data_IF_259026215876
#
_entry.id   IF_259026215876
#
_cell.length_a   1.000
_cell.length_b   1.000
_cell.length_c   1.000
_cell.angle_alpha   90.00
_cell.angle_beta   90.00
_cell.angle_gamma   90.00
#
_symmetry.space_group_name_H-M   'P 1'
#
loop_
_entity.id
_entity.type
_entity.pdbx_description
1 polymer ?
#
# COMPACT_ATOMS: atom_id res chain seq x y z
N UNK A 1 -12.47 7.05 10.00
CA UNK A 1 -11.11 6.70 10.15
C UNK A 1 -10.11 7.79 10.89
N UNK A 2 -9.19 7.65 11.25
CA UNK A 2 -8.51 8.51 12.34
C UNK A 2 -7.93 8.90 11.12
N UNK A 3 -7.45 10.33 11.63
CA UNK A 3 -6.44 11.72 10.48
C UNK A 3 -5.11 10.74 11.02
N UNK A 4 -4.14 10.01 10.18
CA UNK A 4 -2.82 9.93 10.33
C UNK A 4 -2.48 10.08 9.65
N UNK A 5 -1.26 10.83 9.81
CA UNK A 5 0.01 10.64 9.00
C UNK A 5 1.06 10.02 8.45
N UNK A 6 1.38 9.61 7.52
CA UNK A 6 2.30 8.15 7.48
C UNK A 6 3.08 8.70 6.28
N UNK A 7 4.54 8.81 6.41
CA UNK A 7 5.76 9.34 6.07
C UNK A 7 6.66 7.83 5.79
N UNK A 8 6.60 7.98 4.38
CA UNK A 8 7.57 6.73 4.01
C UNK A 8 8.57 7.02 3.22
N UNK A 9 9.48 6.53 3.26
CA UNK A 9 10.66 6.62 2.33
C UNK A 9 11.49 6.12 1.34
N UNK A 10 11.44 5.91 0.01
CA UNK A 10 12.51 4.90 -0.87
C UNK A 10 13.44 4.14 -0.42
N UNK A 11 13.61 3.37 0.19
CA UNK A 11 14.92 2.28 0.24
C UNK A 11 14.47 2.15 2.25
N UNK A 12 13.68 3.13 2.81
CA UNK A 12 14.48 2.71 4.07
C UNK A 12 13.61 1.61 5.07
N UNK A 13 14.09 1.13 6.06
CA UNK A 13 13.51 0.17 6.64
C UNK A 13 12.17 0.49 7.82
N UNK A 14 12.39 1.70 7.86
CA UNK A 14 11.53 2.33 8.44
C UNK A 14 10.51 3.28 7.96
N UNK A 15 9.29 3.47 8.77
CA UNK A 15 8.34 4.72 8.30
C UNK A 15 7.71 5.21 9.54
N UNK A 16 6.97 6.78 9.06
CA UNK A 16 6.66 7.35 10.63
C UNK A 16 4.53 7.50 10.23
N UNK A 17 4.28 6.58 11.31
CA UNK A 17 3.21 6.47 11.52
C UNK A 17 2.26 7.50 11.98
N UNK A 18 1.61 8.72 11.95
CA UNK A 18 1.79 9.62 13.43
C UNK A 18 3.41 10.12 13.87
N UNK A 19 3.14 9.89 15.63
CA UNK A 19 4.45 9.46 16.52
C UNK A 19 4.80 8.62 16.37
N UNK A 20 4.93 7.01 15.57
CA UNK A 20 5.01 6.11 15.59
C UNK A 20 5.93 5.66 14.66
N UNK A 21 7.48 5.08 15.21
CA UNK A 21 8.23 4.52 14.23
C UNK A 21 7.90 3.37 13.86
N UNK A 22 7.44 3.09 12.60
CA UNK A 22 6.95 1.11 12.13
C UNK A 22 8.39 0.97 11.49
N UNK A 23 8.49 -0.31 11.59
CA UNK A 23 9.81 -0.97 11.06
C UNK A 23 9.10 -1.98 9.99
N UNK A 24 9.48 -2.09 8.66
CA UNK A 24 9.05 -2.29 7.50
C UNK A 24 10.30 -3.42 7.59
N UNK A 25 9.37 -4.47 6.93
CA UNK A 25 9.82 -6.42 6.74
C UNK A 25 10.28 -6.10 5.51
N UNK A 26 10.20 -4.87 4.47
CA UNK A 26 10.42 -4.57 3.17
C UNK A 26 10.66 -3.33 2.82
N UNK A 27 11.13 -2.81 2.74
CA UNK A 27 11.27 -1.09 2.02
C UNK A 27 10.37 -1.08 1.25
N UNK A 28 9.99 0.16 0.48
CA UNK A 28 9.23 0.96 -0.56
C UNK A 28 10.23 1.03 -1.39
N UNK A 29 9.60 0.47 -2.77
CA UNK A 29 11.18 1.02 -4.15
C UNK A 29 10.41 1.54 -5.23
N UNK A 30 10.87 1.88 -6.47
CA UNK A 30 10.51 1.97 -7.54
C UNK A 30 10.69 0.78 -8.62
N UNK A 31 9.26 0.59 -8.62
CA UNK A 31 9.20 -0.68 -9.78
C UNK A 31 10.07 -0.38 -10.76
N UNK A 32 10.26 -1.53 -12.08
CA UNK A 32 10.61 -1.08 -13.22
C UNK A 32 9.98 -0.13 -14.26
N UNK A 33 8.43 0.03 -14.24
CA UNK A 33 7.84 0.94 -14.64
C UNK A 33 7.86 2.29 -13.99
N UNK A 34 8.49 2.33 -13.16
CA UNK A 34 8.78 3.72 -12.88
C UNK A 34 7.52 4.15 -11.75
N UNK A 35 7.19 3.11 -11.04
CA UNK A 35 5.93 3.32 -9.80
C UNK A 35 6.68 3.19 -8.75
N UNK A 36 6.67 4.16 -7.67
CA UNK A 36 6.36 3.81 -6.69
C UNK A 36 5.76 2.92 -5.58
N UNK A 37 6.64 1.86 -5.00
CA UNK A 37 5.73 0.76 -4.75
C UNK A 37 5.67 0.50 -3.18
N UNK A 38 4.65 0.25 -2.55
CA UNK A 38 4.48 0.48 -1.27
C UNK A 38 4.14 -0.99 -0.27
N UNK A 39 4.61 -1.43 0.36
CA UNK A 39 4.21 -2.18 1.28
C UNK A 39 2.88 -2.33 1.98
N UNK A 40 1.81 -3.15 1.02
CA UNK A 40 0.15 -2.80 1.42
C UNK A 40 -0.06 -3.18 3.10
N UNK A 41 0.55 -4.69 3.79
CA UNK A 41 0.53 -4.50 5.41
C UNK A 41 0.92 -3.58 6.16
N UNK A 42 2.03 -2.92 5.88
CA UNK A 42 2.08 -1.76 6.93
C UNK A 42 1.55 -0.60 6.90
N UNK A 43 1.53 -0.24 5.52
CA UNK A 43 0.25 0.86 5.50
C UNK A 43 -1.07 0.61 5.63
N UNK A 44 -1.81 -0.49 5.59
CA UNK A 44 -2.89 -0.32 6.10
C UNK A 44 -3.31 -0.48 7.21
N UNK A 45 -2.07 -1.37 8.08
CA UNK A 45 -2.69 -1.50 9.19
C UNK A 45 -2.23 -0.24 9.45
N UNK A 46 -1.24 0.86 9.48
CA UNK A 46 -0.79 1.89 10.40
C UNK A 46 -2.32 2.82 10.15
N UNK A 47 -3.08 2.50 9.22
CA UNK A 47 -4.47 2.99 8.95
C UNK A 47 -5.57 2.56 9.62
N UNK A 48 -5.72 1.13 10.49
CA UNK A 48 -6.00 0.51 11.27
C UNK A 48 -7.18 -0.50 10.33
N UNK A 49 -6.45 -0.45 9.23
CA UNK A 49 -7.10 -1.84 8.41
C UNK A 49 -6.37 -3.21 8.97
N UNK A 50 -7.56 -4.50 8.41
CA UNK A 50 -6.73 -5.72 8.18
C UNK A 50 -6.49 -6.65 7.16
N UNK A 51 -5.21 -6.73 6.99
CA UNK A 51 -4.64 -7.56 6.06
C UNK A 51 -4.50 -9.06 6.31
N UNK A 52 -5.19 -9.89 5.27
CA UNK A 52 -4.91 -11.48 5.02
C UNK A 52 -4.92 -11.77 3.79
N UNK A 53 -4.12 -12.91 3.80
CA UNK A 53 -3.20 -13.64 3.07
C UNK A 53 -3.93 -15.12 2.16
N UNK A 54 -4.26 -14.75 0.93
CA UNK A 54 -4.89 -16.69 0.79
C UNK A 54 -3.33 -17.09 -0.41
N UNK A 55 -3.27 -18.05 0.27
CA UNK A 55 -1.84 -18.55 -1.20
C UNK A 55 -2.04 -19.13 -2.14
N UNK A 56 -3.30 -19.92 -1.51
CA UNK A 56 -4.17 -20.43 -2.75
C UNK A 56 -4.52 -19.88 -3.89
N UNK A 57 -4.97 -18.63 -3.70
CA UNK A 57 -5.45 -17.94 -4.86
C UNK A 57 -4.43 -16.76 -5.63
N UNK A 58 -3.24 -16.99 -4.39
CA UNK A 58 -2.76 -15.54 -4.20
C UNK A 58 -3.09 -14.16 -4.15
N UNK A 59 -4.15 -14.04 -3.58
CA UNK A 59 -4.81 -13.16 -3.32
C UNK A 59 -4.70 -11.98 -1.84
N UNK A 60 -4.39 -10.64 -1.41
CA UNK A 60 -3.88 -10.10 -0.53
C UNK A 60 -5.79 -9.34 -0.01
N UNK A 61 -6.26 -9.54 0.94
CA UNK A 61 -7.71 -8.57 1.04
C UNK A 61 -7.62 -8.05 2.06
N UNK A 62 -7.99 -6.83 2.11
CA UNK A 62 -7.60 -5.27 3.05
C UNK A 62 -8.52 -4.93 3.58
N UNK A 63 -9.31 -5.42 5.11
CA UNK A 63 -10.25 -4.76 5.30
C UNK A 63 -10.13 -3.77 6.47
N UNK A 64 -10.58 -2.42 5.31
CA UNK A 64 -10.45 -1.20 6.32
C UNK A 64 -12.08 -0.50 6.45
N UNK A 65 -12.43 -0.84 7.69
CA UNK A 65 -13.77 -0.23 7.94
C UNK A 65 -14.72 -1.36 6.67
N UNK A 66 -15.48 -0.26 6.25
CA UNK A 66 -16.27 -1.00 5.51
C UNK A 66 -16.20 -1.19 3.91
N UNK A 67 -14.98 -0.60 3.94
CA UNK A 67 -13.85 -1.06 1.96
C UNK A 67 -13.77 -2.84 2.81
N UNK A 68 -13.85 -3.13 1.83
CA UNK A 68 -13.73 -5.10 1.46
C UNK A 68 -12.69 -4.42 -0.01
N UNK A 69 -11.04 -4.38 0.04
CA UNK A 69 -10.37 -4.51 -0.66
C UNK A 69 -9.47 -5.59 -1.28
N UNK A 70 -9.53 -6.39 -2.64
CA UNK A 70 -8.72 -7.36 -2.83
C UNK A 70 -8.07 -7.12 -4.12
N UNK A 71 -7.15 -7.74 -3.96
CA UNK A 71 -5.90 -7.84 -5.23
C UNK A 71 -5.28 -8.84 -5.32
N UNK A 72 -5.21 -9.64 -6.69
CA UNK A 72 -4.64 -10.93 -6.98
C UNK A 72 -2.84 -10.41 -7.61
N UNK A 73 -2.09 -10.78 -6.87
CA UNK A 73 -0.62 -11.18 -7.36
C UNK A 73 -0.59 -10.86 -9.12
N UNK A 74 0.16 -10.58 -10.24
CA UNK A 74 0.27 -9.93 -10.82
C UNK A 74 -0.64 -9.35 -11.56
N UNK A 75 -1.91 -9.29 -11.38
CA UNK A 75 -3.05 -8.74 -12.05
C UNK A 75 -2.82 -6.71 -11.81
N UNK A 76 -3.45 -5.60 -12.50
CA UNK A 76 -3.65 -4.77 -13.10
C UNK A 76 -4.80 -4.42 -12.28
N UNK A 77 -5.62 -5.09 -11.78
CA UNK A 77 -7.27 -5.09 -11.37
C UNK A 77 -7.20 -5.57 -9.97
N UNK A 78 -7.28 -4.79 -8.64
CA UNK A 78 -7.74 -4.49 -7.25
C UNK A 78 -9.91 -4.55 -7.53
N UNK A 79 -10.10 -5.15 -6.54
CA UNK A 79 -11.46 -4.87 -6.35
C UNK A 79 -12.00 -4.00 -4.91
N UNK A 80 -12.76 -3.08 -5.12
CA UNK A 80 -13.27 -2.64 -3.86
C UNK A 80 -14.67 -2.76 -4.23
N UNK A 81 -15.09 -3.32 -2.83
CA UNK A 81 -16.39 -4.11 -2.29
C UNK A 81 -17.11 -4.54 -3.59
N UNK A 82 -16.23 -5.32 -3.87
CA UNK A 82 -16.38 -6.24 -5.33
C UNK A 82 -16.29 -5.75 -6.92
N UNK A 83 -16.11 -4.21 -6.80
CA UNK A 83 -16.24 -3.28 -8.03
C UNK A 83 -14.68 -3.69 -8.49
N UNK A 84 -14.57 -3.71 -9.83
CA UNK A 84 -13.12 -3.80 -10.50
C UNK A 84 -12.64 -2.53 -10.49
N UNK A 85 -10.93 -2.38 -9.89
CA UNK A 85 -10.48 -1.06 -10.40
C UNK A 85 -9.41 -1.38 -11.12
N UNK A 86 -8.83 -0.66 -11.86
CA UNK A 86 -7.65 -0.65 -12.48
C UNK A 86 -6.85 0.39 -11.71
N UNK A 87 -5.47 -0.75 -11.80
CA UNK A 87 -4.60 -0.02 -11.56
C UNK A 87 -3.19 0.45 -11.87
N UNK A 88 -2.54 1.20 -11.90
CA UNK A 88 -1.34 1.99 -12.81
C UNK A 88 -0.29 0.61 -13.32
N UNK A 89 0.04 -0.34 -12.46
CA UNK A 89 1.09 -1.49 -12.63
C UNK A 89 0.21 -2.29 -11.76
N UNK A 90 1.02 -4.00 -12.06
CA UNK A 90 1.01 -5.13 -11.38
C UNK A 90 0.88 -5.06 -9.80
N UNK A 91 -0.16 -5.88 -9.08
CA UNK A 91 0.47 -6.18 -7.40
C UNK A 91 1.45 -6.98 -7.61
N UNK A 92 2.58 -6.85 -6.42
CA UNK A 92 3.71 -7.59 -6.84
C UNK A 92 4.35 -8.18 -5.46
N UNK A 93 4.62 -9.29 -5.38
CA UNK A 93 5.57 -9.55 -3.69
C UNK A 93 7.15 -9.02 -4.90
N UNK A 94 7.50 -9.14 -3.60
CA UNK A 94 8.98 -8.95 -3.12
C UNK A 94 9.50 -8.91 -1.78
N UNK A 95 10.53 -10.20 -1.36
CA UNK A 95 10.88 -10.44 -0.27
C UNK A 95 9.56 -10.48 0.85
N UNK A 96 8.95 -11.73 0.13
CA UNK A 96 7.81 -11.98 0.78
C UNK A 96 6.84 -11.20 1.46
N UNK A 97 6.40 -9.99 0.77
CA UNK A 97 5.32 -8.76 0.95
C UNK A 97 4.90 -8.80 -0.49
N UNK A 98 3.23 -8.20 0.02
CA UNK A 98 2.85 -7.63 -0.93
C UNK A 98 3.05 -6.14 -1.29
N UNK A 99 3.03 -5.82 -2.27
CA UNK A 99 3.34 -3.95 -3.08
C UNK A 99 2.10 -3.97 -4.10
N UNK A 100 2.00 -2.39 -3.55
CA UNK A 100 0.76 -1.95 -4.71
C UNK A 100 1.54 -0.94 -4.88
N UNK A 101 1.34 0.11 -6.12
CA UNK A 101 1.47 1.28 -6.29
C UNK A 101 1.05 2.16 -5.24
N UNK A 102 1.84 3.31 -4.74
CA UNK A 102 1.45 4.06 -4.00
C UNK A 102 -0.14 5.19 -4.14
N UNK A 103 -0.80 5.34 -5.36
CA UNK A 103 -1.53 6.09 -5.65
C UNK A 103 -2.81 4.88 -5.81
N UNK A 104 -2.90 3.87 -6.05
CA UNK A 104 -3.94 2.57 -6.23
C UNK A 104 -4.30 2.37 -4.89
N UNK A 105 -2.95 2.20 -3.76
CA UNK A 105 -3.60 1.66 -2.48
C UNK A 105 -4.07 2.69 -1.55
N UNK A 106 -3.49 4.21 -2.04
CA UNK A 106 -4.00 5.00 -1.35
C UNK A 106 -5.55 5.11 -1.63
N UNK A 107 -5.89 5.28 -3.06
CA UNK A 107 -7.35 4.87 -3.49
C UNK A 107 -7.96 3.88 -2.97
N UNK A 108 -7.82 3.03 -2.74
CA UNK A 108 -8.30 1.77 -1.70
C UNK A 108 -8.69 1.88 -0.68
N UNK A 109 -7.88 2.65 -0.12
CA UNK A 109 -7.37 2.92 1.52
C UNK A 109 -8.60 4.12 1.80
N UNK A 110 -8.87 5.09 0.70
CA UNK A 110 -10.02 5.78 0.43
C UNK A 110 -9.12 7.07 1.28
N UNK A 111 -7.70 7.35 0.67
CA UNK A 111 -6.98 8.53 1.01
C UNK A 111 -6.86 9.74 0.01
N UNK A 112 -7.28 10.55 0.38
CA UNK A 112 -7.25 11.49 -1.37
C UNK A 112 -5.96 12.37 -1.36
N UNK A 113 -5.09 12.67 0.19
CA UNK A 113 -4.25 13.32 0.39
C UNK A 113 -2.79 12.75 0.24
N UNK A 114 -2.03 12.68 -1.04
CA UNK A 114 -0.76 12.31 -1.44
C UNK A 114 0.28 13.08 -2.10
N UNK A 115 1.31 13.07 -1.05
CA UNK A 115 2.10 14.25 -1.67
C UNK A 115 3.60 13.34 -1.45
N UNK A 116 4.27 13.54 -3.12
CA UNK A 116 5.47 12.95 -3.26
C UNK A 116 6.59 14.12 -3.79
N UNK A 117 7.77 13.59 -2.16
CA UNK A 117 8.85 14.72 -2.68
C UNK A 117 9.88 14.03 -3.61
N UNK A 118 10.17 14.80 -4.65
CA UNK A 118 11.36 13.90 -5.21
C UNK A 118 12.53 13.72 -4.64
N UNK A 119 13.11 15.31 -4.20
CA UNK A 119 14.44 15.41 -3.37
C UNK A 119 14.96 14.51 -2.46
N UNK A 120 14.13 13.74 -1.86
CA UNK A 120 13.84 12.66 -1.03
C UNK A 120 13.57 11.84 -0.81
N UNK A 121 12.87 11.12 -2.13
CA UNK A 121 12.05 10.34 -2.60
C UNK A 121 11.30 9.71 -1.42
N UNK A 122 10.38 10.94 -1.15
CA UNK A 122 9.30 10.22 0.25
C UNK A 122 7.71 10.90 -0.24
N UNK A 123 6.81 9.58 -0.05
CA UNK A 123 5.37 9.73 0.13
C UNK A 123 5.19 9.84 1.60
N UNK A 124 3.94 11.05 1.41
CA UNK A 124 3.23 11.59 2.39
C UNK A 124 1.59 11.17 2.22
N UNK A 125 1.06 10.87 3.12
CA UNK A 125 0.06 10.19 2.99
C UNK A 125 -1.02 10.96 4.24
N UNK A 126 -2.10 11.36 3.88
CA UNK A 126 -2.87 11.94 5.19
C UNK A 126 -4.32 12.00 5.34
#
# INVERSE_FOLDING_TARGET
>A
MLKRKIIITIGATTMTAGTDTVTLDAPAYINADSYTMLPVRAIAESFGATVTWDAASKTVTVLSGQRIISMTIGSKTMYINGTPVAMNTAAAITSDRTFLPVRDLANALGISAINWTEASGTVTLN
#
